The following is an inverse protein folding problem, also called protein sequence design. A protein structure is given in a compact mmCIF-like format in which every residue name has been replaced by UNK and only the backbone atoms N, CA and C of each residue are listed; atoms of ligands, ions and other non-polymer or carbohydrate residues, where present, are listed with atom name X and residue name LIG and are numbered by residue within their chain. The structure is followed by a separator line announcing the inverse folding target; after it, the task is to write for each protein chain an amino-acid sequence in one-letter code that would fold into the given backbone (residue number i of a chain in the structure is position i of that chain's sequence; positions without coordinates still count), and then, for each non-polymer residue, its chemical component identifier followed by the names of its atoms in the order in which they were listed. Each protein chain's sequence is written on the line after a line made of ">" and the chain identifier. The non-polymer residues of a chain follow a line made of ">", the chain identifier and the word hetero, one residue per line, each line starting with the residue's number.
data_IF_111624421237
#
_entry.id   IF_111624421237
#
_cell.length_a   1.000
_cell.length_b   1.000
_cell.length_c   1.000
_cell.angle_alpha   90.00
_cell.angle_beta   90.00
_cell.angle_gamma   90.00
#
_symmetry.space_group_name_H-M   'P 1'
#
loop_
_entity.id
_entity.type
_entity.pdbx_description
1 polymer ?
#
# COMPACT_ATOMS: atom_id res chain seq x y z
N UNK A 1 -10.07 14.95 15.45
CA UNK A 1 -10.00 14.00 14.36
C UNK A 1 -10.29 12.48 14.84
N UNK A 2 -9.31 12.19 15.73
CA UNK A 2 -8.91 10.27 16.05
C UNK A 2 -10.39 9.46 16.81
N UNK A 3 -11.10 10.41 17.74
CA UNK A 3 -12.02 10.22 18.33
C UNK A 3 -12.78 9.93 17.46
N UNK A 4 -13.36 10.41 16.14
CA UNK A 4 -14.58 10.74 15.34
C UNK A 4 -14.29 9.62 14.02
N UNK A 5 -12.87 9.02 13.70
CA UNK A 5 -12.37 8.11 13.24
C UNK A 5 -12.79 7.01 13.69
N UNK A 6 -12.41 6.95 15.11
CA UNK A 6 -12.33 5.92 16.01
C UNK A 6 -14.15 4.86 15.96
N UNK A 7 -15.04 6.16 16.53
CA UNK A 7 -16.29 5.69 16.10
C UNK A 7 -16.88 5.82 14.68
N UNK A 8 -16.41 6.38 13.85
CA UNK A 8 -17.20 6.16 12.51
C UNK A 8 -16.57 4.96 12.13
N UNK A 9 -15.60 4.41 12.51
CA UNK A 9 -15.11 3.06 12.15
C UNK A 9 -15.83 2.33 12.19
N UNK A 10 -16.87 2.24 13.49
CA UNK A 10 -17.87 1.43 13.65
C UNK A 10 -19.09 1.16 13.07
N UNK A 11 -19.47 1.86 12.28
CA UNK A 11 -20.38 2.00 11.33
C UNK A 11 -20.02 1.95 9.93
N UNK A 12 -19.56 0.69 8.68
CA UNK A 12 -19.13 0.68 8.01
C UNK A 12 -19.87 1.20 6.93
N UNK A 13 -21.05 1.46 6.42
CA UNK A 13 -21.83 1.94 5.66
C UNK A 13 -21.61 3.24 5.68
N UNK A 14 -21.91 4.16 6.46
CA UNK A 14 -21.14 5.58 7.22
C UNK A 14 -19.76 5.63 7.00
N UNK A 15 -18.99 4.90 7.14
CA UNK A 15 -17.63 5.41 6.76
C UNK A 15 -17.66 5.39 5.54
N UNK A 16 -17.88 4.12 4.52
CA UNK A 16 -17.77 3.99 3.28
C UNK A 16 -18.23 5.29 2.57
N UNK A 17 -19.56 5.67 2.97
CA UNK A 17 -20.25 6.83 2.49
C UNK A 17 -19.54 8.64 2.59
N UNK A 18 -19.11 8.59 3.77
CA UNK A 18 -18.59 9.49 4.26
C UNK A 18 -17.34 9.64 3.23
N UNK A 19 -16.41 8.66 3.01
CA UNK A 19 -14.83 8.38 2.36
C UNK A 19 -15.22 8.39 1.36
N UNK A 20 -16.62 8.24 0.48
CA UNK A 20 -16.63 8.44 -1.17
C UNK A 20 -17.09 10.18 -1.41
N UNK A 21 -17.95 10.96 -0.25
CA UNK A 21 -18.78 12.05 -0.69
C UNK A 21 -16.93 13.24 -0.30
N UNK A 22 -15.87 12.75 0.90
CA UNK A 22 -14.73 13.64 0.95
C UNK A 22 -13.68 13.28 0.04
N UNK A 23 -13.87 12.50 -0.80
CA UNK A 23 -12.81 12.16 -1.71
C UNK A 23 -12.83 12.40 -3.13
N UNK A 24 -13.91 13.00 -3.32
CA UNK A 24 -14.75 13.67 -4.36
C UNK A 24 -15.00 15.41 -4.69
N UNK A 25 -14.98 15.47 -3.23
CA UNK A 25 -15.26 17.39 -2.75
C UNK A 25 -13.39 17.92 -3.69
N UNK A 26 -13.83 19.15 -4.32
CA UNK A 26 -12.78 19.79 -4.52
C UNK A 26 -12.68 20.80 -3.59
N UNK A 27 -12.68 20.79 -2.23
CA UNK A 27 -11.90 20.93 -0.81
C UNK A 27 -10.55 20.46 -1.22
N UNK A 28 -9.35 21.18 -1.21
CA UNK A 28 -8.67 19.97 -0.88
C UNK A 28 -8.39 19.40 0.87
N UNK A 29 -8.58 20.10 1.48
CA UNK A 29 -9.02 19.34 3.44
C UNK A 29 -9.74 18.13 3.18
N UNK A 30 -11.01 18.33 3.16
CA UNK A 30 -11.85 17.25 2.84
C UNK A 30 -11.27 16.04 2.24
N UNK A 31 -10.82 16.08 1.01
CA UNK A 31 -10.08 15.31 0.62
C UNK A 31 -8.76 15.03 1.79
N UNK A 32 -8.09 15.33 2.40
CA UNK A 32 -6.65 15.06 2.80
C UNK A 32 -7.61 14.40 4.32
N UNK A 33 -8.75 14.84 4.23
CA UNK A 33 -9.27 13.38 5.24
C UNK A 33 -9.82 12.43 5.11
N UNK A 34 -10.10 12.21 3.52
CA UNK A 34 -10.09 10.89 3.40
C UNK A 34 -8.83 9.98 3.47
N UNK A 35 -8.07 10.69 2.70
CA UNK A 35 -6.40 10.08 2.77
C UNK A 35 -6.23 9.66 4.72
N UNK A 36 -6.64 10.70 5.44
CA UNK A 36 -6.14 10.25 6.95
C UNK A 36 -7.15 9.07 7.50
N UNK A 37 -8.60 8.82 6.99
CA UNK A 37 -8.93 7.66 7.00
C UNK A 37 -8.59 6.70 7.15
N UNK A 38 -7.79 6.54 5.52
CA UNK A 38 -7.47 5.03 5.23
C UNK A 38 -5.88 4.83 5.68
N UNK A 39 -5.15 5.83 6.61
CA UNK A 39 -3.93 5.65 6.88
C UNK A 39 -4.32 5.41 8.65
N UNK A 40 -5.09 5.68 8.88
CA UNK A 40 -5.88 5.55 10.32
C UNK A 40 -6.29 3.94 10.25
N UNK A 41 -7.21 3.13 9.25
CA UNK A 41 -7.31 1.75 9.33
C UNK A 41 -6.01 1.35 8.84
N UNK A 42 -5.03 1.44 8.25
CA UNK A 42 -3.83 0.92 8.41
C UNK A 42 -3.41 0.83 9.42
N UNK A 43 -2.76 2.10 9.47
CA UNK A 43 -1.88 2.10 11.21
C UNK A 43 -2.69 0.85 12.10
N UNK A 44 -3.78 1.24 12.67
CA UNK A 44 -4.59 0.30 13.43
C UNK A 44 -4.78 -0.68 12.89
N UNK A 45 -4.22 -1.71 11.96
CA UNK A 45 -4.96 -3.10 11.50
C UNK A 45 -6.25 -3.27 11.02
N UNK A 46 -6.85 -2.36 10.91
CA UNK A 46 -8.31 -2.82 10.81
C UNK A 46 -8.90 -3.93 9.65
N UNK A 47 -9.31 -4.79 9.99
CA UNK A 47 -9.93 -5.71 8.98
C UNK A 47 -10.98 -4.54 7.77
N UNK A 48 -11.47 -3.65 7.68
CA UNK A 48 -12.84 -3.02 7.22
C UNK A 48 -11.56 -2.63 5.82
N UNK A 49 -12.17 -3.44 4.79
CA UNK A 49 -11.96 -2.38 3.17
C UNK A 49 -13.09 -1.46 3.12
N UNK A 50 -12.02 -0.34 2.51
CA UNK A 50 -13.17 0.69 1.92
C UNK A 50 -13.69 0.76 0.90
N UNK A 51 -15.28 0.74 0.93
CA UNK A 51 -15.50 0.44 -1.02
C UNK A 51 -16.25 2.29 -0.86
N UNK A 52 -16.17 2.48 -2.60
CA UNK A 52 -16.95 3.52 -3.08
C UNK A 52 -18.46 3.42 -2.65
N UNK A 53 -19.15 4.30 -2.46
CA UNK A 53 -20.91 4.02 -2.09
C UNK A 53 -21.60 4.03 -3.38
N UNK A 54 -22.23 3.01 -3.43
CA UNK A 54 -23.13 2.62 -4.50
C UNK A 54 -24.27 3.97 -4.50
N UNK A 55 -25.05 4.64 -3.93
CA UNK A 55 -25.30 5.55 -3.22
C UNK A 55 -24.83 6.95 -4.22
N UNK A 56 -23.82 7.06 -3.73
CA UNK A 56 -23.24 8.25 -4.56
C UNK A 56 -22.68 7.63 -6.33
N UNK A 57 -22.15 6.84 -6.32
CA UNK A 57 -21.56 6.43 -7.67
C UNK A 57 -22.56 5.92 -8.70
N UNK A 58 -24.02 5.85 -8.39
CA UNK A 58 -24.82 5.01 -9.39
C UNK A 58 -25.28 6.29 -10.27
N UNK A 59 -25.33 7.61 -9.72
CA UNK A 59 -25.44 8.75 -10.83
C UNK A 59 -23.94 9.66 -11.19
N UNK A 60 -22.62 8.76 -11.43
CA UNK A 60 -21.85 9.16 -12.23
C UNK A 60 -21.54 9.05 -13.50
N UNK A 61 -21.61 10.14 -14.03
CA UNK A 61 -21.05 10.13 -15.71
C UNK A 61 -19.44 9.33 -15.53
N UNK A 62 -19.19 8.68 -16.80
CA UNK A 62 -17.55 8.53 -16.97
C UNK A 62 -17.06 9.48 -16.68
N UNK A 63 -16.64 11.34 -16.79
CA UNK A 63 -15.85 12.02 -16.63
C UNK A 63 -16.04 12.05 -14.87
N UNK A 64 -17.23 11.64 -14.12
CA UNK A 64 -17.06 11.69 -12.81
C UNK A 64 -16.45 10.35 -12.07
N UNK A 65 -16.52 8.90 -12.96
CA UNK A 65 -15.90 7.60 -12.72
C UNK A 65 -14.13 7.84 -12.87
N UNK A 66 -13.50 8.78 -13.87
CA UNK A 66 -12.07 9.24 -14.28
C UNK A 66 -11.57 9.98 -12.95
N UNK A 67 -12.40 10.94 -12.94
CA UNK A 67 -12.20 12.31 -11.89
C UNK A 67 -11.87 11.18 -10.20
N UNK A 68 -12.49 10.43 -9.54
CA UNK A 68 -12.89 9.90 -8.84
C UNK A 68 -11.33 8.64 -8.71
N UNK A 69 -11.38 8.04 -9.80
CA UNK A 69 -10.11 6.92 -9.78
C UNK A 69 -8.63 8.01 -9.84
N UNK A 70 -8.64 9.12 -10.33
CA UNK A 70 -7.17 9.68 -10.13
C UNK A 70 -7.55 10.13 -8.83
N UNK A 71 -8.27 10.34 -7.79
CA UNK A 71 -8.74 11.09 -6.90
C UNK A 71 -7.80 9.79 -5.61
N UNK A 72 -8.67 8.91 -6.17
CA UNK A 72 -8.28 7.54 -5.20
C UNK A 72 -6.59 6.85 -5.59
N UNK A 73 -5.83 7.11 -6.70
CA UNK A 73 -4.56 6.89 -6.98
C UNK A 73 -3.86 7.92 -6.26
N UNK A 74 -4.18 9.24 -6.41
CA UNK A 74 -3.57 10.47 -5.84
C UNK A 74 -3.40 10.39 -4.34
N UNK A 75 -4.46 10.19 -3.58
CA UNK A 75 -4.55 9.94 -2.03
C UNK A 75 -4.62 8.99 -1.59
N UNK A 76 -4.35 7.59 -2.02
CA UNK A 76 -4.67 6.05 -1.46
C UNK A 76 -3.10 5.51 -1.57
N UNK A 77 -2.28 5.55 -0.45
CA UNK A 77 -1.34 4.85 -0.87
C UNK A 77 -1.15 3.42 -0.36
N UNK A 78 -2.34 2.41 0.14
CA UNK A 78 -2.06 1.48 0.53
C UNK A 78 -2.75 0.63 -0.31
N UNK A 79 -2.00 -0.64 -0.69
CA UNK A 79 -2.53 -1.97 -2.05
C UNK A 79 -4.20 -2.39 -1.18
N UNK A 80 -3.86 -3.23 -0.12
CA UNK A 80 -5.64 -3.28 -0.32
C UNK A 80 -6.72 -2.58 -0.39
N UNK A 81 -6.76 -1.33 0.39
CA UNK A 81 -7.96 -0.26 0.40
C UNK A 81 -7.62 0.04 -0.95
N UNK A 82 -6.62 0.41 -2.44
CA UNK A 82 -6.29 0.92 -3.30
C UNK A 82 -7.40 -0.46 -3.75
N UNK A 83 -7.12 -1.47 -4.03
CA UNK A 83 -8.05 -2.60 -4.80
C UNK A 83 -8.99 -2.97 -4.27
N UNK A 84 -9.41 -2.72 -2.81
CA UNK A 84 -11.05 -2.59 -2.97
C UNK A 84 -11.81 -1.90 -3.29
N UNK A 85 -11.08 -0.06 -3.15
CA UNK A 85 -11.69 0.87 -3.97
C UNK A 85 -12.37 0.51 -5.49
N UNK A 86 -10.93 0.37 -6.03
CA UNK A 86 -11.13 0.47 -7.33
C UNK A 86 -12.38 -1.06 -7.99
N UNK A 87 -12.10 -2.33 -7.51
CA UNK A 87 -13.29 -3.09 -7.76
C UNK A 87 -14.19 -2.99 -6.96
N UNK A 88 -14.41 -1.93 -5.84
CA UNK A 88 -15.75 -1.53 -5.87
C UNK A 88 -16.82 -0.98 -7.11
N UNK A 89 -16.11 -0.30 -7.73
CA UNK A 89 -16.44 0.16 -9.04
C UNK A 89 -17.25 -0.99 -9.65
N UNK A 90 -17.08 -2.03 -9.68
CA UNK A 90 -17.61 -3.34 -10.43
C UNK A 90 -19.26 -3.36 -10.04
N UNK A 91 -18.96 -2.95 -8.71
CA UNK A 91 -20.07 -3.09 -7.83
C UNK A 91 -21.61 -2.07 -8.56
N UNK A 92 -21.53 -1.17 -8.88
CA UNK A 92 -22.40 0.15 -9.84
C UNK A 92 -23.39 -0.47 -11.06
N UNK A 93 -24.02 0.09 -10.92
CA UNK A 93 -25.52 -0.28 -11.65
C UNK A 93 -25.20 0.17 -13.42
N UNK A 94 -24.59 -0.91 -13.90
CA UNK A 94 -24.74 -1.12 -15.32
C UNK A 94 -23.26 -1.02 -15.60
N UNK A 95 -22.57 -1.63 -13.99
CA UNK A 95 -21.28 -1.64 -14.47
C UNK A 95 -20.34 -2.18 -15.88
N UNK A 96 -20.72 -3.35 -16.48
CA UNK A 96 -20.46 -3.86 -17.59
C UNK A 96 -20.24 -2.92 -18.37
N UNK A 97 -21.21 -1.72 -18.73
CA UNK A 97 -20.89 -1.06 -20.04
C UNK A 97 -20.26 0.62 -19.34
N UNK A 98 -20.26 0.57 -17.97
CA UNK A 98 -19.70 2.06 -17.40
C UNK A 98 -18.28 1.97 -16.75
N UNK A 99 -17.71 0.92 -16.01
CA UNK A 99 -16.68 0.94 -15.21
C UNK A 99 -15.54 0.04 -15.92
N UNK A 100 -16.33 -1.33 -16.14
CA UNK A 100 -15.32 -2.60 -16.63
C UNK A 100 -14.33 -2.05 -17.10
N UNK A 101 -13.98 -1.81 -18.65
CA UNK A 101 -13.08 -1.20 -18.99
C UNK A 101 -12.35 0.06 -18.19
N UNK A 102 -12.87 0.68 -17.58
CA UNK A 102 -11.85 1.52 -16.48
C UNK A 102 -11.26 0.90 -15.27
N UNK A 103 -11.81 0.10 -14.65
CA UNK A 103 -11.20 -0.45 -13.78
C UNK A 103 -10.19 -1.86 -14.31
N UNK A 104 -10.42 -2.26 -15.43
CA UNK A 104 -9.07 -3.28 -15.90
C UNK A 104 -8.05 -2.37 -16.56
N UNK A 105 -8.16 -0.96 -16.64
CA UNK A 105 -7.32 0.26 -17.67
C UNK A 105 -6.36 0.31 -16.21
N UNK A 106 -7.36 0.49 -14.94
CA UNK A 106 -6.55 0.91 -13.94
C UNK A 106 -5.58 0.14 -13.15
N UNK A 107 -5.71 -0.95 -13.40
CA UNK A 107 -5.59 -2.10 -12.37
C UNK A 107 -4.17 -2.64 -13.33
N UNK A 108 -4.46 -3.21 -14.62
CA UNK A 108 -3.63 -3.55 -15.33
C UNK A 108 -2.38 -1.93 -15.50
N UNK A 109 -2.09 -0.65 -16.11
CA UNK A 109 -1.74 0.13 -16.21
C UNK A 109 -1.05 0.88 -14.74
N UNK A 110 -1.62 1.09 -13.94
CA UNK A 110 -1.40 1.78 -12.85
C UNK A 110 -0.81 0.67 -11.37
N UNK A 111 -2.05 0.34 -11.24
CA UNK A 111 -1.45 -1.08 -9.73
C UNK A 111 -0.77 -2.18 -10.10
N UNK A 112 -0.55 -2.93 -11.27
CA UNK A 112 -0.09 -4.01 -11.59
C UNK A 112 1.62 -3.51 -11.99
N UNK A 113 1.91 -2.36 -12.28
CA UNK A 113 2.98 -1.53 -12.60
C UNK A 113 3.83 -1.26 -11.37
N UNK A 114 3.16 -1.13 -10.49
CA UNK A 114 3.38 -0.14 -8.87
C UNK A 114 4.01 -2.04 -8.38
N UNK A 115 2.56 -2.69 -8.31
CA UNK A 115 2.72 -3.65 -7.14
C UNK A 115 2.16 -5.08 -8.39
N UNK A 116 3.09 -5.57 -8.85
CA UNK A 116 2.46 -6.92 -9.73
C UNK A 116 2.48 -8.06 -9.27
N UNK A 117 3.34 -8.56 -8.16
CA UNK A 117 2.91 -9.51 -7.36
C UNK A 117 1.41 -9.89 -6.61
N UNK A 118 1.27 -8.51 -5.78
CA UNK A 118 0.05 -8.24 -4.94
C UNK A 118 -1.14 -8.16 -5.76
N UNK A 119 -0.97 -7.73 -6.64
CA UNK A 119 -2.79 -8.10 -7.82
C UNK A 119 -2.53 -8.91 -8.25
N UNK A 120 -1.88 -9.27 -8.87
CA UNK A 120 -1.89 -10.79 -9.21
C UNK A 120 -2.66 -12.03 -8.34
N UNK A 121 -1.97 -12.14 -6.95
CA UNK A 121 -2.79 -12.72 -5.90
C UNK A 121 -4.15 -12.26 -5.57
N UNK A 122 -4.07 -10.93 -5.30
CA UNK A 122 -5.43 -10.04 -5.22
C UNK A 122 -6.43 -10.93 -6.07
N UNK A 123 -6.15 -10.80 -7.14
CA UNK A 123 -7.43 -10.58 -8.45
C UNK A 123 -7.50 -12.48 -8.54
N UNK A 124 -6.36 -13.22 -8.55
CA UNK A 124 -6.75 -14.78 -8.33
C UNK A 124 -7.64 -14.63 -6.94
N UNK A 125 -7.83 -14.61 -5.86
CA UNK A 125 -8.29 -14.71 -5.00
C UNK A 125 -10.04 -14.31 -5.23
N UNK A 126 -9.85 -13.52 -5.68
CA UNK A 126 -11.37 -12.74 -6.21
C UNK A 126 -12.16 -13.39 -6.73
N UNK A 127 -11.14 -13.89 -8.27
CA UNK A 127 -11.32 -14.86 -9.63
C UNK A 127 -12.06 -15.84 -8.63
N UNK A 128 -11.73 -16.77 -7.28
CA UNK A 128 -11.61 -18.44 -7.02
C UNK A 128 -13.20 -17.41 -5.83
N UNK A 129 -13.09 -16.75 -5.55
CA UNK A 129 -14.48 -16.31 -4.84
C UNK A 129 -15.71 -16.21 -5.21
N UNK A 130 -15.88 -15.62 -7.01
CA UNK A 130 -17.04 -16.01 -7.89
C UNK A 130 -17.54 -17.24 -7.95
N UNK A 131 -19.19 -16.79 -7.49
CA UNK A 131 -19.78 -18.31 -7.78
C UNK A 131 -20.04 -18.28 -9.24
N UNK A 132 -20.69 -18.95 -10.25
CA UNK A 132 -20.44 -19.46 -11.49
C UNK A 132 -21.56 -18.26 -12.28
N UNK A 133 -22.51 -18.12 -11.60
CA UNK A 133 -23.48 -16.98 -12.19
C UNK A 133 -22.98 -15.46 -12.51
N UNK A 134 -21.75 -15.17 -12.64
CA UNK A 134 -21.36 -14.05 -12.66
C UNK A 134 -19.93 -14.26 -13.79
N UNK A 135 -20.25 -14.84 -14.39
CA UNK A 135 -19.14 -14.89 -16.24
C UNK A 135 -18.35 -13.82 -16.54
N UNK A 136 -19.16 -12.42 -16.69
CA UNK A 136 -18.71 -11.32 -16.71
C UNK A 136 -17.51 -11.12 -16.22
N UNK A 137 -17.23 -10.89 -14.77
CA UNK A 137 -16.81 -10.55 -14.15
C UNK A 137 -15.80 -11.44 -13.99
N UNK A 138 -15.84 -12.87 -14.16
CA UNK A 138 -14.72 -13.49 -14.13
C UNK A 138 -14.04 -13.75 -15.23
N UNK A 139 -14.26 -13.34 -16.65
CA UNK A 139 -13.72 -13.30 -18.03
C UNK A 139 -12.78 -11.63 -18.19
N UNK A 140 -13.37 -10.97 -17.48
CA UNK A 140 -12.60 -9.65 -16.94
C UNK A 140 -11.58 -10.13 -16.32
N UNK A 141 -11.83 -10.53 -14.79
CA UNK A 141 -10.31 -11.01 -14.24
C UNK A 141 -9.48 -12.13 -15.05
N UNK A 142 -9.90 -12.86 -15.81
CA UNK A 142 -8.66 -13.46 -16.78
C UNK A 142 -7.88 -12.82 -17.55
N UNK A 143 -8.73 -11.67 -18.23
CA UNK A 143 -8.06 -10.81 -19.23
C UNK A 143 -7.08 -9.97 -18.20
N UNK A 144 -7.52 -9.34 -17.21
CA UNK A 144 -6.61 -8.81 -16.30
C UNK A 144 -5.19 -9.84 -15.89
N UNK A 145 -5.36 -10.95 -15.90
CA UNK A 145 -4.45 -11.54 -15.14
C UNK A 145 -3.46 -11.95 -16.79
N UNK A 146 -3.86 -12.48 -17.36
CA UNK A 146 -3.50 -12.50 -18.71
C UNK A 146 -2.99 -11.43 -19.52
N UNK A 147 -2.96 -10.13 -19.73
CA UNK A 147 -2.44 -9.20 -19.66
C UNK A 147 -1.15 -8.91 -18.85
N UNK A 148 -1.54 -9.18 -17.46
CA UNK A 148 -0.11 -9.02 -16.24
C UNK A 148 0.64 -9.72 -16.72
N UNK A 149 0.24 -11.15 -16.97
CA UNK A 149 1.28 -12.01 -16.86
C UNK A 149 1.93 -12.16 -18.02
N UNK A 150 1.76 -11.80 -19.61
CA UNK A 150 2.43 -11.57 -20.88
C UNK A 150 3.77 -10.23 -20.69
N UNK A 151 2.93 -9.39 -19.70
CA UNK A 151 3.82 -8.38 -19.55
C UNK A 151 5.07 -8.22 -18.42
N UNK A 152 4.47 -9.22 -17.83
CA UNK A 152 5.60 -10.19 -16.75
C UNK A 152 6.49 -10.85 -17.51
N UNK A 153 6.22 -11.40 -18.27
CA UNK A 153 6.59 -12.78 -18.84
C UNK A 153 7.76 -12.19 -19.76
N UNK A 154 7.22 -11.33 -20.50
CA UNK A 154 8.45 -10.12 -21.34
C UNK A 154 9.55 -9.39 -20.93
N UNK A 155 9.27 -9.14 -19.47
CA UNK A 155 10.77 -9.06 -18.86
C UNK A 155 11.32 -10.04 -18.75
N UNK A 156 11.09 -11.08 -18.77
CA UNK A 156 11.87 -12.44 -18.29
C UNK A 156 12.26 -12.94 -19.46
N UNK A 157 11.91 -12.92 -20.28
CA UNK A 157 12.63 -12.90 -21.88
C UNK A 157 13.73 -11.82 -21.99
N UNK A 158 13.59 -10.82 -21.52
CA UNK A 158 14.59 -9.80 -22.35
C UNK A 158 16.22 -10.13 -21.77
N UNK A 159 17.30 -9.90 -22.48
CA UNK A 159 18.55 -10.43 -22.38
C UNK A 159 19.04 -9.84 -21.52
N UNK A 160 19.76 -9.83 -20.41
CA UNK A 160 20.77 -9.67 -19.53
C UNK A 160 21.85 -8.48 -19.98
N UNK A 161 21.95 -7.14 -20.23
CA UNK A 161 22.62 -6.33 -20.79
C UNK A 161 23.71 -6.02 -19.96
N UNK A 162 24.84 -6.46 -20.03
CA UNK A 162 26.13 -6.16 -18.85
C UNK A 162 26.73 -4.80 -18.97
N UNK A 163 26.33 -3.84 -19.70
CA UNK A 163 26.91 -2.76 -19.93
C UNK A 163 25.74 -1.77 -19.26
N UNK A 164 24.67 -2.03 -18.51
CA UNK A 164 23.58 -1.56 -17.96
C UNK A 164 23.75 -2.29 -16.55
N UNK A 165 24.52 -3.27 -16.02
CA UNK A 165 24.88 -3.78 -14.97
C UNK A 165 25.71 -2.34 -14.02
N UNK A 166 25.06 -2.29 -12.76
CA UNK A 166 26.56 -1.58 -11.83
C UNK A 166 27.78 -1.97 -11.22
N UNK A 167 28.52 -1.41 -11.99
CA UNK A 167 30.46 -2.03 -11.13
C UNK A 167 29.71 -2.43 -10.41
N UNK A 168 30.56 -3.71 -9.39
CA UNK A 168 30.30 -4.31 -8.02
C UNK A 168 30.93 -3.08 -7.15
N UNK A 169 31.84 -2.50 -7.04
CA UNK A 169 32.22 -1.71 -6.39
C UNK A 169 31.56 -0.58 -6.07
N UNK A 170 30.48 0.29 -7.45
CA UNK A 170 29.70 1.16 -6.39
C UNK A 170 28.63 0.48 -6.14
N UNK A 171 28.12 -0.64 -6.29
CA UNK A 171 26.78 -1.45 -5.77
C UNK A 171 27.43 -1.32 -4.39
N UNK A 172 28.60 -2.05 -3.86
CA UNK A 172 28.92 -2.32 -2.52
C UNK A 172 29.51 -1.32 -1.42
N UNK A 173 29.66 0.09 -2.77
CA UNK A 173 30.14 1.19 -1.51
C UNK A 173 28.82 2.08 -1.69
N UNK A 174 27.58 2.12 -2.74
CA UNK A 174 26.05 2.19 -2.42
C UNK A 174 25.39 1.57 -0.82
N UNK A 175 25.67 0.42 -1.19
CA UNK A 175 25.22 -0.46 0.20
C UNK A 175 25.59 0.20 1.66
N UNK A 176 27.10 0.60 1.45
CA UNK A 176 27.70 0.61 2.34
C UNK A 176 27.55 1.60 3.23
N UNK A 177 27.29 3.17 2.10
CA UNK A 177 26.95 4.68 2.73
C UNK A 177 25.17 4.39 3.20
N UNK A 178 24.51 3.37 2.42
CA UNK A 178 23.29 3.30 3.00
C UNK A 178 23.16 2.53 4.15
N UNK A 179 23.94 1.63 4.47
CA UNK A 179 23.96 1.26 5.92
C UNK A 179 24.00 2.35 7.06
N UNK A 180 24.95 2.73 6.10
CA UNK A 180 26.20 3.79 7.39
C UNK A 180 24.69 5.20 8.10
N UNK A 181 24.43 5.13 7.08
CA UNK A 181 23.23 6.31 6.97
C UNK A 181 21.76 5.59 7.96
N UNK A 182 21.64 4.60 7.45
CA UNK A 182 20.38 4.04 8.06
C UNK A 182 20.66 3.66 10.09
N UNK A 183 22.06 2.85 10.09
CA UNK A 183 22.61 3.02 11.07
C UNK A 183 22.40 4.48 12.39
N UNK A 184 23.13 5.35 11.49
CA UNK A 184 22.72 6.69 12.33
C UNK A 184 21.34 6.97 12.66
N UNK A 185 20.64 6.75 11.64
CA UNK A 185 19.10 7.13 11.60
C UNK A 185 18.92 6.64 12.84
N UNK A 186 18.95 5.21 13.07
CA UNK A 186 18.64 4.12 13.88
C UNK A 186 19.02 5.07 15.43
N UNK A 187 20.14 5.21 15.95
CA UNK A 187 20.71 5.60 17.02
C UNK A 187 20.03 6.85 17.39
N UNK A 188 19.42 8.05 16.61
CA UNK A 188 18.45 9.06 17.03
C UNK A 188 17.64 8.54 17.18
N UNK A 189 16.64 7.62 16.56
CA UNK A 189 15.26 7.13 16.74
C UNK A 189 15.47 6.59 18.08
N UNK A 190 16.54 6.05 18.84
CA UNK A 190 16.67 5.10 20.24
C UNK A 190 17.00 6.27 21.13
N UNK A 191 17.21 7.37 20.53
CA UNK A 191 17.40 8.70 21.83
C UNK A 191 15.76 8.97 22.02
N UNK A 192 15.02 9.42 21.26
CA UNK A 192 13.99 9.83 21.38
C UNK A 192 12.75 8.66 21.98
N UNK A 193 12.95 7.63 21.97
CA UNK A 193 11.78 6.31 22.21
C UNK A 193 12.19 5.95 23.89
N UNK A 194 10.82 5.99 24.11
CA UNK A 194 10.84 5.79 25.33
C UNK A 194 11.29 4.51 25.99
N UNK A 195 10.99 3.17 25.01
CA UNK A 195 11.06 2.04 25.50
C UNK A 195 12.97 1.72 25.41
N UNK A 196 13.40 2.61 25.23
CA UNK A 196 15.13 2.48 24.90
C UNK A 196 15.67 3.40 26.25
N UNK A 197 14.51 4.36 26.81
CA UNK A 197 15.27 4.80 27.77
C UNK A 197 14.79 4.57 29.04
N UNK A 198 13.99 3.53 29.30
CA UNK A 198 13.29 2.69 30.15
C UNK A 198 14.44 0.77 30.46
N UNK A 199 14.57 0.40 29.27
CA UNK A 199 15.04 -0.77 28.86
C UNK A 199 16.20 -0.50 28.61
N UNK A 200 17.59 -1.18 29.34
CA UNK A 200 19.27 -1.56 29.39
C UNK A 200 19.30 -2.18 27.97
N UNK A 201 20.27 -1.24 26.60
CA UNK A 201 20.82 -1.86 25.71
C UNK A 201 22.05 -2.88 26.22
N UNK A 202 21.45 -4.13 25.45
CA UNK A 202 22.97 -5.05 26.16
C UNK A 202 23.61 -5.21 24.59
N UNK A 203 24.75 -4.92 24.33
CA UNK A 203 25.35 -4.90 22.58
C UNK A 203 25.93 -6.52 22.92
N UNK A 204 25.33 -7.56 21.96
CA UNK A 204 25.66 -8.55 21.59
C UNK A 204 26.95 -8.75 20.65
N UNK A 205 28.04 -9.03 20.61
CA UNK A 205 29.05 -9.33 19.87
C UNK A 205 28.78 -10.59 18.75
N UNK A 206 28.34 -11.54 19.61
CA UNK A 206 27.82 -12.61 18.87
C UNK A 206 27.01 -13.58 19.46
N UNK A 207 26.40 -14.39 19.15
CA UNK A 207 25.65 -15.63 19.84
C UNK A 207 23.89 -14.93 19.83
N UNK A 208 23.13 -15.74 20.30
CA UNK A 208 21.68 -15.49 20.57
C UNK A 208 21.11 -14.97 21.13
N UNK A 209 22.02 -14.95 22.59
CA UNK A 209 21.49 -14.24 23.53
C UNK A 209 22.34 -13.86 25.03
N UNK A 210 21.71 -13.14 26.05
CA UNK A 210 22.19 -13.09 27.03
C UNK A 210 21.59 -13.63 28.70
N UNK A 211 23.13 -13.40 29.49
CA UNK A 211 22.75 -13.60 30.73
C UNK A 211 23.74 -12.77 31.80
N UNK A 212 23.40 -12.16 32.65
CA UNK A 212 24.44 -11.44 33.77
C UNK A 212 24.15 -12.35 35.10
N UNK A 213 25.00 -11.84 35.83
CA UNK A 213 25.26 -12.19 37.20
C UNK A 213 24.62 -11.25 38.40
N UNK A 214 23.74 -12.23 39.04
CA UNK A 214 22.95 -11.27 39.90
C UNK A 214 23.54 -11.48 41.46
N UNK A 215 24.90 -10.66 41.70
CA UNK A 215 25.30 -10.54 43.27
C UNK A 215 24.36 -9.93 44.09
N UNK A 216 23.10 -9.04 43.90
CA UNK A 216 22.19 -8.51 45.18
C UNK A 216 21.66 -9.50 45.91
N UNK A 217 21.22 -10.53 45.53
CA UNK A 217 20.18 -11.50 45.96
C UNK A 217 21.30 -12.91 46.30
N UNK A 218 22.29 -12.94 45.93
CA UNK A 218 22.85 -14.26 46.06
C UNK A 218 22.54 -15.62 45.52
N UNK A 219 21.77 -15.09 44.19
CA UNK A 219 20.94 -15.90 43.25
C UNK A 219 21.82 -16.50 41.92
N UNK A 220 23.18 -16.04 41.96
CA UNK A 220 24.02 -16.91 41.00
C UNK A 220 23.57 -16.19 39.44
N UNK A 221 23.92 -16.55 38.57
CA UNK A 221 23.58 -16.59 37.51
C UNK A 221 22.18 -16.49 36.77
N UNK A 222 21.69 -15.23 35.87
CA UNK A 222 20.00 -15.26 35.28
C UNK A 222 19.70 -16.55 34.57
N UNK A 223 18.96 -16.79 34.16
CA UNK A 223 18.72 -17.68 32.96
C UNK A 223 18.68 -16.44 31.56
N UNK A 224 19.22 -17.33 30.40
CA UNK A 224 19.73 -16.92 29.46
C UNK A 224 18.16 -16.07 28.93
N UNK A 225 18.33 -14.25 28.76
CA UNK A 225 17.20 -14.22 27.89
C UNK A 225 17.71 -14.15 26.26
N UNK A 226 16.97 -15.00 25.28
CA UNK A 226 16.99 -15.11 24.09
C UNK A 226 16.95 -14.13 23.33
N UNK A 227 17.41 -13.60 22.09
CA UNK A 227 16.95 -12.70 21.08
C UNK A 227 15.82 -13.01 20.68
N UNK A 228 14.45 -12.51 20.47
CA UNK A 228 13.73 -12.64 19.35
C UNK A 228 13.91 -11.82 17.83
N UNK A 229 13.45 -12.94 16.92
CA UNK A 229 13.11 -11.90 15.69
C UNK A 229 12.07 -10.85 15.97
N UNK A 230 12.44 -9.83 15.43
CA UNK A 230 11.68 -8.69 15.14
C UNK A 230 11.43 -8.55 13.51
N UNK A 231 10.69 -8.97 12.61
CA UNK A 231 10.88 -8.59 11.42
C UNK A 231 9.32 -7.72 10.79
N UNK A 232 10.07 -6.33 10.55
CA UNK A 232 8.66 -5.84 9.47
C UNK A 232 9.07 -5.64 8.17
N UNK A 233 7.77 -6.01 7.06
CA UNK A 233 7.88 -5.83 5.98
C UNK A 233 7.36 -4.51 5.24
N UNK A 234 7.27 -3.76 4.62
CA UNK A 234 6.17 -2.51 3.43
C UNK A 234 6.83 -3.02 2.67
N UNK A 235 5.52 -2.45 1.62
CA UNK A 235 5.88 -2.65 0.09
C UNK A 235 6.23 -1.09 -0.30
N UNK A 236 6.64 -1.55 -1.69
CA UNK A 236 6.53 0.29 -2.16
C UNK A 236 6.57 -0.24 -3.65
N UNK A 237 5.81 1.19 -4.35
CA UNK A 237 5.25 1.19 -5.73
C UNK A 237 6.59 1.20 -6.25
N UNK A 238 7.08 0.15 -7.24
CA UNK A 238 8.42 0.06 -8.06
C UNK A 238 8.54 1.15 -8.95
N UNK A 239 7.39 2.01 -9.34
CA UNK A 239 7.97 3.01 -10.07
C UNK A 239 8.48 4.06 -9.22
N UNK A 240 8.23 4.16 -8.05
CA UNK A 240 8.94 5.13 -6.63
C UNK A 240 10.38 4.62 -7.04
N UNK A 241 10.45 3.45 -6.96
CA UNK A 241 11.91 3.26 -6.80
C UNK A 241 12.38 3.43 -8.33
N UNK A 242 12.09 3.27 -9.30
CA UNK A 242 12.96 3.55 -10.39
C UNK A 242 12.90 5.45 -10.99
N UNK A 243 12.11 5.46 -10.59
CA UNK A 243 12.03 7.13 -11.30
C UNK A 243 11.21 7.85 -10.36
N UNK A 244 11.23 7.99 -8.87
CA UNK A 244 10.93 8.55 -7.70
C UNK A 244 10.22 9.90 -7.85
N UNK A 245 11.10 10.98 -9.06
CA UNK A 245 10.53 12.39 -9.60
C UNK A 245 9.38 11.98 -10.50
N UNK A 246 9.60 11.19 -10.90
CA UNK A 246 8.17 10.87 -12.30
C UNK A 246 7.26 10.15 -11.55
N UNK A 247 7.34 9.57 -10.43
CA UNK A 247 6.36 9.30 -9.64
C UNK A 247 5.45 10.10 -8.71
N UNK A 248 6.23 11.24 -8.35
CA UNK A 248 5.83 12.23 -7.66
C UNK A 248 4.73 13.39 -8.55
N UNK A 249 6.01 13.55 -9.48
CA UNK A 249 4.89 14.62 -10.10
C UNK A 249 3.69 13.80 -10.98
N UNK A 250 3.47 12.43 -11.28
CA UNK A 250 2.49 11.70 -11.97
C UNK A 250 1.44 11.86 -10.15
N UNK A 251 1.76 11.35 -9.20
CA UNK A 251 0.85 11.40 -7.92
C UNK A 251 0.41 12.97 -7.71
N UNK A 252 1.37 14.17 -8.02
CA UNK A 252 0.54 15.12 -8.22
C UNK A 252 -0.49 15.77 -9.16
N UNK A 253 -0.17 15.30 -10.25
CA UNK A 253 -1.33 15.41 -11.72
C UNK A 253 -2.23 14.57 -10.98
N UNK A 254 -2.75 13.48 -10.54
CA UNK A 254 -3.62 12.96 -9.74
C UNK A 254 -4.67 13.55 -8.76
N UNK A 255 -3.58 14.18 -7.68
CA UNK A 255 -4.15 14.73 -6.87
C UNK A 255 -4.61 16.26 -7.44
N UNK A 256 -3.92 16.85 -8.12
CA UNK A 256 -3.96 18.22 -8.95
C UNK A 256 -5.98 18.29 -9.95
N UNK A 257 -6.13 17.07 -10.37
CA UNK A 257 -7.51 16.87 -10.93
C UNK A 257 -8.37 17.89 -10.50
N UNK A 258 -9.01 18.25 -11.48
CA UNK A 258 -10.37 19.13 -11.37
C UNK A 258 -11.24 18.39 -12.27
N UNK A 259 -12.87 18.42 -11.50
CA UNK A 259 -14.03 17.85 -12.40
C UNK A 259 -14.24 18.02 -13.35
N UNK A 260 -14.02 19.33 -13.90
CA UNK A 260 -14.27 19.67 -16.04
C UNK A 260 -13.14 19.54 -16.09
N UNK A 261 -11.59 19.48 -15.45
CA UNK A 261 -10.37 19.25 -16.56
C UNK A 261 -10.38 17.86 -17.43
N UNK A 262 -10.89 17.61 -18.26
CA UNK A 262 -10.08 15.95 -19.39
C UNK A 262 -8.49 15.89 -19.43
#
# INVERSE_FOLDING_TARGET
>A
VEDFIYDIVKYPYLLNKLFTLTLIDENPETTIFSRLICTYLFVHRSTHLLECSPDVTNNFSKKDFIFLVRRILGFISNEAQLMSLILSLLKVKNAEKRTYDLVKAVIVNEMAMDYPGYVVDEIKCYRNALKSKRSNIKKLYDEILSVIENHITSFSTLPRIKELEPSSMFAHAFQKEKHKVMAKKQDLNKEDSLAFKIATHIPLKAGVGSFHYNDYNNSGYSEPSYLHEYSSSYSLPRRYIMDNVGYDIRLAQFRCVKKDTV
#
